data_IF_282603176986
#
_entry.id   IF_282603176986
#
_cell.length_a   1.000
_cell.length_b   1.000
_cell.length_c   1.000
_cell.angle_alpha   90.00
_cell.angle_beta   90.00
_cell.angle_gamma   90.00
#
_symmetry.space_group_name_H-M   'P 1'
#
loop_
_entity.id
_entity.type
_entity.pdbx_description
1 polymer ?
#
# COMPACT_ATOMS: atom_id res chain seq x y z
N UNK A 1 11.28 3.56 -4.53
CA UNK A 1 11.48 4.61 -3.92
C UNK A 1 10.68 4.84 -2.79
N UNK A 2 10.81 5.10 -1.04
CA UNK A 2 10.12 4.91 -0.26
C UNK A 2 10.47 6.09 1.25
N UNK A 3 9.28 6.70 1.12
CA UNK A 3 8.96 7.22 2.60
C UNK A 3 8.51 7.45 3.23
N UNK A 4 8.25 7.71 4.54
CA UNK A 4 7.60 8.24 5.50
C UNK A 4 6.91 9.07 5.63
N UNK A 5 5.93 9.27 6.19
CA UNK A 5 5.19 10.74 6.41
C UNK A 5 4.16 10.96 7.57
N UNK A 6 4.89 11.51 8.30
CA UNK A 6 4.55 11.83 9.38
C UNK A 6 3.55 13.89 9.74
N UNK A 7 2.25 13.06 10.09
CA UNK A 7 1.11 14.10 9.73
C UNK A 7 0.79 14.67 11.22
N UNK A 8 0.63 16.18 11.77
CA UNK A 8 0.00 16.26 13.00
C UNK A 8 -1.28 17.34 12.80
N UNK A 9 -1.72 17.04 14.31
CA UNK A 9 -3.13 18.88 13.82
C UNK A 9 -2.19 19.87 14.66
N UNK A 10 -2.96 21.01 14.40
CA UNK A 10 -2.88 22.19 14.41
C UNK A 10 -2.69 21.74 16.49
N UNK A 11 -2.29 22.63 17.15
CA UNK A 11 -1.93 22.99 18.67
C UNK A 11 -2.18 22.11 19.37
N UNK A 12 -1.36 20.45 19.18
CA UNK A 12 -1.43 19.23 19.93
C UNK A 12 -3.49 18.88 19.74
N UNK A 13 -4.30 18.63 19.21
CA UNK A 13 -5.73 18.62 19.67
C UNK A 13 -5.57 17.17 18.74
N UNK A 14 -4.78 16.92 18.15
CA UNK A 14 -5.03 15.15 17.56
C UNK A 14 -5.50 15.07 16.32
N UNK A 15 -5.71 14.07 15.28
CA UNK A 15 -6.38 14.01 14.59
C UNK A 15 -7.26 12.45 14.69
N UNK A 16 -8.47 12.95 14.61
CA UNK A 16 -9.65 12.37 13.87
C UNK A 16 -10.27 11.42 12.86
N UNK A 17 -10.18 10.06 12.67
CA UNK A 17 -10.36 9.66 11.57
C UNK A 17 -11.49 8.29 11.63
N UNK A 18 -12.33 8.16 10.45
CA UNK A 18 -13.03 7.15 10.33
C UNK A 18 -12.08 5.30 10.12
N UNK A 19 -12.89 4.58 10.64
CA UNK A 19 -12.21 3.50 10.45
C UNK A 19 -12.03 2.66 9.48
N UNK A 20 -12.45 3.36 8.35
CA UNK A 20 -11.65 3.04 6.72
C UNK A 20 -11.48 4.30 6.02
N UNK A 21 -10.17 4.55 6.26
CA UNK A 21 -9.87 6.11 6.25
C UNK A 21 -8.79 5.88 4.77
N UNK A 22 -8.44 4.51 4.21
CA UNK A 22 -7.45 4.50 3.19
C UNK A 22 -7.92 5.47 1.95
N UNK A 23 -9.28 5.99 1.90
CA UNK A 23 -9.39 6.92 0.74
C UNK A 23 -9.44 8.40 1.26
N UNK A 24 -9.28 8.53 2.27
CA UNK A 24 -8.56 9.97 3.19
C UNK A 24 -6.87 9.55 2.52
N UNK A 25 -6.18 8.96 2.68
CA UNK A 25 -5.04 8.83 2.67
C UNK A 25 -4.85 8.89 1.52
N UNK A 26 -5.25 8.60 0.48
CA UNK A 26 -5.52 8.50 -0.99
C UNK A 26 -5.47 10.20 -1.35
N UNK A 27 -6.61 10.63 -0.79
CA UNK A 27 -6.47 12.52 -1.33
C UNK A 27 -5.77 12.79 -0.45
N UNK A 28 -5.31 12.80 0.60
CA UNK A 28 -4.52 13.76 0.91
C UNK A 28 -2.93 13.82 0.36
N UNK A 29 -2.70 12.25 -0.49
CA UNK A 29 -1.53 12.30 -1.23
C UNK A 29 -1.48 12.63 -2.72
N UNK A 30 -2.61 12.75 -3.40
CA UNK A 30 -3.03 13.78 -4.22
C UNK A 30 -3.09 14.95 -3.91
N UNK A 31 -3.68 15.48 -2.71
CA UNK A 31 -3.23 16.76 -2.48
C UNK A 31 -2.24 17.46 -2.24
N UNK A 32 -1.05 16.23 -1.89
CA UNK A 32 0.38 17.05 -1.90
C UNK A 32 1.10 16.41 -3.45
N UNK A 33 0.36 16.44 -4.68
CA UNK A 33 1.00 16.48 -5.89
C UNK A 33 0.56 17.96 -6.38
N UNK A 34 1.60 18.62 -7.52
CA UNK A 34 0.85 19.37 -8.68
C UNK A 34 -0.28 19.36 -8.80
N UNK A 35 -1.36 20.02 -9.07
CA UNK A 35 -2.72 19.68 -9.52
C UNK A 35 -2.82 18.95 -10.63
N UNK A 36 -2.21 19.69 -11.76
CA UNK A 36 -1.98 18.86 -12.87
C UNK A 36 -1.66 17.72 -12.99
N UNK A 37 -0.63 17.25 -12.16
CA UNK A 37 0.21 16.23 -12.22
C UNK A 37 -0.88 14.91 -11.29
N UNK A 38 -1.62 15.19 -10.66
CA UNK A 38 -2.56 14.64 -9.64
C UNK A 38 -3.75 14.36 -10.39
N UNK A 39 -4.25 15.48 -11.38
CA UNK A 39 -5.18 15.27 -12.41
C UNK A 39 -5.07 13.97 -13.24
N UNK A 40 -3.66 14.07 -13.91
CA UNK A 40 -3.10 13.39 -14.74
C UNK A 40 -2.55 12.00 -14.49
N UNK A 41 -2.20 11.79 -13.40
CA UNK A 41 -1.58 10.69 -12.52
C UNK A 41 -3.31 10.12 -12.14
N UNK A 42 -4.24 11.04 -11.76
CA UNK A 42 -5.35 9.72 -11.72
C UNK A 42 -5.96 9.64 -12.36
N UNK A 43 -6.15 10.59 -13.42
CA UNK A 43 -7.47 10.01 -15.40
C UNK A 43 -6.44 9.13 -15.52
N UNK A 44 -5.29 9.55 -16.11
CA UNK A 44 -4.21 8.11 -17.04
C UNK A 44 -3.45 7.20 -16.30
N UNK A 45 -2.41 8.13 -15.27
CA UNK A 45 -1.78 7.39 -14.67
C UNK A 45 -0.50 6.43 -16.35
N UNK A 46 -0.36 5.27 -15.59
CA UNK A 46 0.77 4.67 -16.40
C UNK A 46 -0.45 3.68 -17.36
N UNK A 47 -0.06 3.06 -18.50
CA UNK A 47 -1.52 2.71 -19.00
C UNK A 47 -0.09 1.12 -20.04
N UNK A 48 -1.42 -0.53 -19.64
CA UNK A 48 -0.82 -1.55 -19.92
C UNK A 48 -1.92 -2.14 -20.78
N UNK A 49 -2.06 -1.82 -22.17
CA UNK A 49 -3.10 -2.01 -22.69
C UNK A 49 -4.43 -1.26 -22.57
N UNK A 50 -5.46 -2.11 -21.95
CA UNK A 50 -6.77 -1.13 -21.24
C UNK A 50 -6.68 -0.97 -19.88
N UNK A 51 -5.93 -1.54 -19.14
CA UNK A 51 -5.38 -1.03 -17.58
C UNK A 51 -4.62 0.06 -17.20
N UNK A 52 -4.94 0.77 -16.42
CA UNK A 52 -4.39 1.95 -15.82
C UNK A 52 -4.05 1.78 -14.24
N UNK A 53 -2.63 2.03 -14.27
CA UNK A 53 -1.50 1.69 -13.36
C UNK A 53 -1.11 3.12 -12.44
N UNK A 54 -1.15 3.34 -10.92
CA UNK A 54 -0.84 4.48 -10.81
C UNK A 54 0.69 4.71 -9.74
N UNK A 55 0.75 2.91 -10.55
CA UNK A 55 2.64 2.81 -9.74
C UNK A 55 3.16 3.68 -8.79
N UNK A 56 1.96 3.33 -7.65
CA UNK A 56 2.05 3.50 -5.75
C UNK A 56 1.15 2.88 -5.39
N UNK A 57 2.00 2.70 -4.20
CA UNK A 57 1.42 1.77 -2.73
C UNK A 57 1.64 2.95 -1.68
N UNK A 58 0.43 2.70 -0.61
CA UNK A 58 0.94 3.05 0.82
C UNK A 58 0.69 2.37 2.06
N UNK A 59 1.37 2.02 3.44
CA UNK A 59 0.86 1.52 4.32
C UNK A 59 -0.37 2.19 4.98
N UNK A 60 -1.67 0.91 5.89
CA UNK A 60 -1.52 1.36 6.57
C UNK A 60 -1.09 2.41 8.22
N UNK A 61 -1.95 3.37 8.48
CA UNK A 61 -1.49 4.31 9.86
C UNK A 61 -0.35 3.34 10.46
N UNK A 62 0.58 3.70 11.11
CA UNK A 62 1.71 2.76 11.74
C UNK A 62 1.41 3.19 12.95
N UNK A 63 0.83 4.04 13.51
CA UNK A 63 0.44 3.87 15.06
C UNK A 63 -0.78 3.18 15.67
N UNK A 64 -1.15 2.74 16.32
CA UNK A 64 -2.46 2.40 16.96
C UNK A 64 -3.27 3.45 17.22
N UNK A 65 -4.26 3.79 16.42
CA UNK A 65 -5.20 4.74 16.91
C UNK A 65 -6.05 4.59 18.13
N UNK A 66 -6.86 5.16 19.26
CA UNK A 66 -7.86 4.78 20.48
C UNK A 66 -8.95 5.00 19.30
N UNK A 67 -9.76 4.31 20.06
CA UNK A 67 -11.32 4.20 19.39
C UNK A 67 -12.13 5.00 20.70
N UNK A 68 -12.60 5.77 19.41
CA UNK A 68 -13.70 7.01 20.28
C UNK A 68 -14.82 6.67 19.63
N UNK A 69 -16.13 6.75 20.39
CA UNK A 69 -17.15 7.19 19.68
C UNK A 69 -17.91 8.52 19.76
N UNK A 70 -17.92 9.16 18.64
CA UNK A 70 -18.71 10.26 18.35
C UNK A 70 -19.34 10.39 17.91
N UNK A 71 -21.06 11.29 17.93
CA UNK A 71 -21.90 10.73 17.12
C UNK A 71 -22.76 9.87 16.78
N UNK A 72 -22.82 8.59 17.55
CA UNK A 72 -22.79 7.34 17.43
C UNK A 72 -22.33 6.19 16.63
N UNK A 73 -20.64 6.80 15.58
CA UNK A 73 -20.16 6.44 14.83
C UNK A 73 -19.15 6.30 16.01
N UNK A 74 -17.91 4.90 15.19
CA UNK A 74 -16.50 4.51 16.00
C UNK A 74 -15.86 5.24 14.95
N UNK A 75 -15.22 5.95 15.54
CA UNK A 75 -13.92 6.82 15.50
C UNK A 75 -12.24 6.30 15.73
N UNK A 76 -11.32 6.61 14.99
CA UNK A 76 -9.74 6.17 15.45
C UNK A 76 -9.45 7.95 15.90
N UNK A 77 -8.71 7.74 16.96
CA UNK A 77 -8.14 9.23 17.82
C UNK A 77 -6.46 8.38 17.28
N UNK A 78 -5.74 9.88 17.07
CA UNK A 78 -4.18 9.85 16.87
C UNK A 78 -3.73 11.39 17.77
N UNK A 79 -3.92 11.25 19.45
CA UNK A 79 -3.44 12.05 19.93
C UNK A 79 -1.72 12.85 19.67
N UNK A 80 -1.23 12.26 18.84
CA UNK A 80 0.22 12.69 18.07
C UNK A 80 0.29 13.02 17.21
N UNK A 81 -1.15 12.85 16.29
CA UNK A 81 -0.87 12.38 14.82
C UNK A 81 -0.57 11.27 14.63
N UNK A 82 -0.25 11.08 13.23
CA UNK A 82 0.03 9.22 12.41
C UNK A 82 0.88 9.55 11.66
N UNK A 83 1.56 8.72 11.40
CA UNK A 83 2.38 8.47 10.03
C UNK A 83 2.26 7.30 9.08
N UNK A 84 2.26 6.93 7.79
CA UNK A 84 2.41 5.93 7.59
C UNK A 84 3.29 6.08 6.23
N UNK A 85 3.71 5.15 5.92
CA UNK A 85 4.38 5.01 4.42
C UNK A 85 4.08 4.71 2.85
N UNK A 86 4.59 5.78 2.17
CA UNK A 86 4.64 5.91 0.75
C UNK A 86 5.64 5.25 0.28
N UNK A 87 4.83 4.52 -0.62
CA UNK A 87 6.17 4.02 -1.91
C UNK A 87 5.83 3.97 -3.41
N UNK A 88 7.24 4.13 -4.04
CA UNK A 88 6.47 4.30 -6.07
C UNK A 88 8.18 4.23 -6.92
N UNK A 89 7.59 3.39 -7.65
CA UNK A 89 9.36 3.24 -8.31
C UNK A 89 9.32 4.50 -9.35
N UNK A 90 8.76 5.42 -9.00
CA UNK A 90 8.64 6.56 -10.66
C UNK A 90 9.57 8.17 -9.29
N UNK A 91 10.24 8.11 -9.82
CA UNK A 91 11.25 9.33 -8.78
C UNK A 91 10.42 11.09 -8.87
N UNK A 92 9.56 11.05 -10.32
CA UNK A 92 8.76 12.04 -10.39
C UNK A 92 7.71 12.14 -9.14
N UNK A 93 7.13 11.14 -8.87
CA UNK A 93 5.87 11.13 -7.94
C UNK A 93 6.30 11.46 -6.64
N UNK A 94 7.15 11.01 -6.33
CA UNK A 94 7.75 11.51 -4.66
C UNK A 94 9.08 12.47 -4.79
N UNK A 95 9.30 12.94 -5.73
CA UNK A 95 9.94 14.56 -5.70
C UNK A 95 8.70 15.23 -6.11
N UNK A 96 7.39 15.52 -7.00
CA UNK A 96 6.37 16.06 -6.40
C UNK A 96 5.67 16.16 -5.26
N UNK A 97 5.68 14.98 -4.57
CA UNK A 97 4.81 14.75 -3.42
C UNK A 97 5.70 15.82 -2.45
N UNK A 98 7.42 15.18 -2.48
CA UNK A 98 7.84 15.60 -1.15
C UNK A 98 7.81 17.72 -1.36
N UNK A 99 8.17 17.83 -2.64
CA UNK A 99 8.41 19.38 -3.21
C UNK A 99 6.97 20.49 -2.99
N UNK A 100 5.73 19.60 -3.10
CA UNK A 100 4.24 20.59 -2.52
C UNK A 100 4.05 20.37 -1.09
N UNK A 101 4.40 19.37 -0.55
CA UNK A 101 4.38 19.04 0.59
C UNK A 101 5.08 20.24 1.69
N UNK A 102 6.15 20.30 1.25
CA UNK A 102 7.32 21.64 1.93
C UNK A 102 6.53 22.95 1.50
N UNK A 103 6.24 23.29 0.54
CA UNK A 103 5.19 24.26 0.10
C UNK A 103 4.21 24.59 0.36
N UNK A 104 3.06 23.83 0.99
CA UNK A 104 1.82 23.81 1.44
C UNK A 104 1.47 23.80 3.01
N UNK A 105 2.15 23.01 3.47
CA UNK A 105 2.34 22.71 5.11
C UNK A 105 1.16 22.26 5.41
N UNK A 106 0.17 22.59 4.70
CA UNK A 106 -0.86 21.48 5.33
C UNK A 106 -1.63 21.36 4.59
N UNK A 107 -3.25 20.60 4.92
CA UNK A 107 -3.70 19.92 4.32
C UNK A 107 -5.61 19.56 5.31
N UNK A 108 -6.64 19.61 4.48
CA UNK A 108 -7.74 19.51 5.33
C UNK A 108 -7.92 18.08 5.19
N UNK A 109 -8.62 17.99 6.55
CA UNK A 109 -8.42 16.06 6.57
C UNK A 109 -10.06 15.95 6.90
N UNK A 110 -11.32 15.89 6.70
CA UNK A 110 -12.28 15.97 7.24
C UNK A 110 -12.74 17.36 8.14
N UNK A 111 -12.03 18.70 7.46
CA UNK A 111 -12.65 19.22 8.12
C UNK A 111 -11.63 19.92 9.21
N UNK A 112 -10.29 18.84 9.30
CA UNK A 112 -9.50 19.20 10.25
C UNK A 112 -7.86 19.58 9.52
N UNK A 113 -7.25 20.62 10.12
CA UNK A 113 -6.06 20.75 9.47
C UNK A 113 -5.00 19.99 9.88
N UNK A 114 -4.57 19.10 9.20
CA UNK A 114 -3.04 18.65 9.58
C UNK A 114 -2.21 19.09 8.67
N UNK A 115 -0.77 18.79 9.30
CA UNK A 115 0.64 19.43 9.16
C UNK A 115 1.22 18.82 8.26
N UNK A 116 2.02 18.09 7.40
CA UNK A 116 3.34 16.76 7.25
C UNK A 116 4.36 17.87 8.46
N UNK A 117 4.53 16.96 9.38
CA UNK A 117 5.63 17.55 10.19
C UNK A 117 6.81 16.72 10.35
N UNK A 118 6.98 15.66 9.04
CA UNK A 118 8.15 15.03 9.12
C UNK A 118 8.16 14.04 7.53
N UNK A 119 9.09 14.50 7.15
CA UNK A 119 9.56 13.26 5.51
C UNK A 119 10.38 12.83 6.27
N UNK A 120 10.69 11.11 6.22
CA UNK A 120 11.97 10.27 6.53
C UNK A 120 11.74 8.97 5.19
N UNK A 121 13.03 9.48 3.77
CA UNK A 121 13.59 8.70 3.62
C UNK A 121 13.89 7.02 4.07
N UNK A 122 13.22 6.00 3.50
CA UNK A 122 13.33 4.88 4.14
C UNK A 122 14.62 4.37 3.36
N UNK A 123 15.65 3.31 4.61
CA UNK A 123 16.75 3.18 3.84
C UNK A 123 16.55 2.25 2.61
N UNK A 124 17.24 1.95 2.13
CA UNK A 124 17.38 0.54 0.87
C UNK A 124 17.56 -0.10 1.50
N UNK A 125 16.78 -1.47 0.85
CA UNK A 125 16.78 -3.15 1.54
C UNK A 125 17.40 -4.00 0.60
N UNK A 126 17.78 -4.74 1.14
CA UNK A 126 18.33 -6.06 0.14
C UNK A 126 17.50 -6.63 -0.04
N UNK A 127 17.07 -7.00 -1.65
CA UNK A 127 15.79 -8.29 -1.64
C UNK A 127 16.81 -9.31 -2.61
N UNK A 128 16.51 -10.25 -1.95
CA UNK A 128 17.34 -11.73 -2.08
C UNK A 128 15.81 -12.84 -2.45
N UNK A 129 16.70 -13.73 -3.51
CA UNK A 129 15.54 -14.48 -4.24
C UNK A 129 14.93 -15.33 -2.99
N UNK A 130 14.85 -15.60 -2.09
CA UNK A 130 13.76 -16.03 -1.14
C UNK A 130 14.22 -15.66 0.47
N UNK A 131 12.96 -14.74 1.01
CA UNK A 131 12.99 -14.17 1.98
C UNK A 131 11.57 -14.25 2.32
N UNK A 132 11.81 -13.62 4.05
CA UNK A 132 10.19 -13.19 4.30
C UNK A 132 9.44 -12.16 4.14
N UNK A 133 8.14 -11.62 3.78
CA UNK A 133 7.48 -10.68 3.87
C UNK A 133 6.28 -10.36 4.55
N UNK A 134 6.13 -9.03 5.06
CA UNK A 134 5.35 -8.61 6.00
C UNK A 134 4.21 -7.81 5.50
N UNK A 135 3.07 -7.74 5.29
CA UNK A 135 2.17 -6.67 4.70
C UNK A 135 2.10 -5.79 5.39
N UNK A 136 2.35 -4.25 5.06
CA UNK A 136 2.25 -3.20 6.08
C UNK A 136 0.64 -2.71 5.49
N UNK A 137 0.03 -2.81 4.57
CA UNK A 137 -1.49 -2.77 3.88
C UNK A 137 -1.67 -4.46 3.60
N UNK A 138 -3.19 -4.61 3.27
CA UNK A 138 -4.03 -5.67 3.23
C UNK A 138 -3.21 -5.70 1.28
N UNK A 139 -3.08 -7.26 0.88
CA UNK A 139 -2.73 -7.40 -0.62
C UNK A 139 -4.23 -7.77 -0.75
N UNK A 140 -4.47 -7.88 -2.10
CA UNK A 140 -5.52 -8.26 -2.42
C UNK A 140 -5.85 -8.39 -4.06
N UNK A 141 -6.13 -9.75 -4.32
CA UNK A 141 -6.33 -9.82 -5.87
C UNK A 141 -7.64 -10.65 -6.31
N UNK A 142 -7.97 -10.36 -7.32
CA UNK A 142 -9.62 -10.63 -7.72
C UNK A 142 -9.91 -10.37 -9.14
N UNK A 143 -11.16 -11.19 -9.54
CA UNK A 143 -11.69 -11.15 -10.98
C UNK A 143 -12.87 -10.62 -10.62
N UNK A 144 -13.56 -9.98 -12.02
CA UNK A 144 -14.65 -9.18 -12.31
C UNK A 144 -14.86 -10.14 -13.25
N UNK A 145 -16.39 -10.68 -13.08
CA UNK A 145 -17.26 -10.97 -14.12
C UNK A 145 -18.36 -10.79 -14.26
N UNK A 146 -19.05 -10.81 -15.71
CA UNK A 146 -20.21 -10.46 -15.72
C UNK A 146 -20.98 -11.66 -15.72
N UNK A 147 -22.30 -11.81 -15.06
CA UNK A 147 -23.06 -12.76 -15.03
C UNK A 147 -24.75 -12.02 -14.68
N UNK A 148 -25.30 -12.51 -15.50
CA UNK A 148 -26.93 -11.81 -15.89
C UNK A 148 -27.08 -10.13 -15.74
N UNK A 149 -25.88 -9.70 -17.02
CA UNK A 149 -25.65 -8.04 -16.57
C UNK A 149 -25.00 -7.39 -15.13
N UNK A 150 -25.07 -8.12 -14.34
CA UNK A 150 -24.00 -7.62 -12.88
C UNK A 150 -22.91 -8.31 -12.66
N UNK A 151 -22.05 -7.06 -12.77
CA UNK A 151 -20.43 -7.40 -12.25
C UNK A 151 -20.65 -7.96 -10.49
N UNK A 152 -19.82 -9.02 -11.34
CA UNK A 152 -19.87 -9.64 -9.80
C UNK A 152 -17.79 -10.00 -9.50
N UNK A 153 -17.51 -9.36 -8.11
CA UNK A 153 -16.07 -9.61 -8.32
C UNK A 153 -15.78 -10.55 -6.98
N UNK A 154 -14.90 -11.27 -7.44
CA UNK A 154 -14.57 -12.94 -6.41
C UNK A 154 -12.75 -12.34 -6.31
N UNK A 155 -12.97 -11.55 -4.75
CA UNK A 155 -11.83 -11.90 -4.21
C UNK A 155 -10.98 -13.30 -3.84
N UNK A 156 -9.79 -13.29 -4.53
CA UNK A 156 -9.22 -14.67 -4.54
C UNK A 156 -8.26 -14.52 -2.85
N UNK A 157 -8.20 -15.70 -2.08
CA UNK A 157 -7.83 -15.95 -0.72
C UNK A 157 -6.02 -16.76 -1.16
N UNK A 158 -4.76 -16.36 -0.04
CA UNK A 158 -3.85 -17.08 -0.12
C UNK A 158 -3.77 -18.78 -0.28
N UNK A 159 -5.32 -19.13 -0.22
CA UNK A 159 -5.54 -20.36 -0.32
C UNK A 159 -6.07 -21.12 -1.89
N UNK A 160 -6.16 -20.19 -2.11
CA UNK A 160 -6.70 -20.22 -3.61
C UNK A 160 -5.16 -20.33 -4.97
N UNK A 161 -5.79 -21.64 -5.71
CA UNK A 161 -4.85 -21.55 -6.64
C UNK A 161 -4.09 -20.64 -7.45
N UNK A 162 -5.35 -19.73 -7.44
CA UNK A 162 -5.15 -18.41 -8.56
C UNK A 162 -4.70 -17.34 -8.62
N UNK A 163 -4.35 -17.62 -6.36
CA UNK A 163 -3.81 -15.94 -6.14
C UNK A 163 -2.70 -15.58 -6.34
N UNK A 164 -1.62 -16.65 -6.49
CA UNK A 164 -0.19 -16.58 -6.71
C UNK A 164 -0.35 -16.07 -8.39
N UNK A 165 -0.94 -16.80 -9.31
CA UNK A 165 -0.95 -16.80 -10.46
C UNK A 165 -1.32 -15.43 -11.02
N UNK A 166 -2.75 -14.47 -10.31
CA UNK A 166 -3.03 -13.42 -10.41
C UNK A 166 -1.42 -12.26 -9.70
N UNK A 167 -1.36 -12.69 -8.49
CA UNK A 167 0.33 -11.79 -8.46
C UNK A 167 0.95 -11.72 -9.20
N UNK A 168 1.69 -12.82 -9.93
CA UNK A 168 2.96 -12.96 -11.06
C UNK A 168 2.12 -11.94 -12.35
N UNK A 169 1.05 -12.31 -12.58
CA UNK A 169 0.44 -11.33 -13.92
C UNK A 169 0.42 -10.00 -13.54
N UNK A 170 0.08 -9.70 -12.65
CA UNK A 170 0.00 -8.32 -11.89
C UNK A 170 1.57 -7.46 -11.81
N UNK A 171 2.52 -8.44 -11.37
CA UNK A 171 3.85 -7.49 -11.02
C UNK A 171 4.38 -7.64 -12.09
N UNK A 172 4.81 -9.02 -12.99
CA UNK A 172 4.73 -8.83 -14.21
C UNK A 172 4.40 -7.55 -15.56
N UNK A 173 3.05 -7.19 -15.25
CA UNK A 173 2.93 -5.73 -16.16
C UNK A 173 3.40 -4.38 -15.35
N UNK A 174 3.49 -4.38 -14.23
CA UNK A 174 3.97 -3.62 -13.45
C UNK A 174 5.82 -3.02 -13.97
N UNK A 175 6.26 -4.40 -13.96
CA UNK A 175 7.83 -5.07 -14.01
C UNK A 175 7.92 -3.98 -16.07
N UNK A 176 6.99 -4.35 -16.69
CA UNK A 176 7.17 -3.63 -18.08
C UNK A 176 6.56 -1.92 -17.89
N UNK A 177 6.48 -2.02 -17.55
CA UNK A 177 5.51 -0.35 -17.37
C UNK A 177 6.63 0.33 -16.53
N UNK A 178 7.67 -0.29 -16.01
CA UNK A 178 8.54 0.22 -14.71
C UNK A 178 9.64 0.83 -15.55
N UNK A 179 10.45 -0.70 -16.12
CA UNK A 179 11.30 -0.65 -17.15
C UNK A 179 11.42 -1.17 -18.61
N UNK A 180 10.37 -1.26 -19.40
CA UNK A 180 9.62 -1.41 -20.50
C UNK A 180 10.48 -2.79 -21.28
N UNK A 181 11.18 -3.33 -20.36
CA UNK A 181 11.13 -4.67 -20.26
C UNK A 181 10.23 -6.03 -20.27
N UNK A 182 10.76 -6.89 -20.98
CA UNK A 182 9.07 -7.95 -21.01
C UNK A 182 10.25 -8.56 -19.72
N UNK A 183 8.89 -9.15 -18.29
CA UNK A 183 9.00 -9.68 -17.66
C UNK A 183 8.98 -10.87 -17.57
N UNK A 184 9.08 -12.21 -19.13
CA UNK A 184 8.89 -13.35 -19.65
C UNK A 184 9.58 -14.08 -18.87
N UNK A 185 10.00 -15.19 -18.48
CA UNK A 185 10.87 -16.03 -17.65
C UNK A 185 10.94 -15.71 -16.27
N UNK A 186 10.46 -14.03 -15.91
CA UNK A 186 10.63 -14.22 -14.61
C UNK A 186 9.61 -14.83 -13.61
N UNK A 187 10.24 -15.24 -12.39
CA UNK A 187 9.46 -16.11 -11.54
C UNK A 187 8.97 -15.02 -10.04
N UNK A 188 7.93 -15.18 -9.30
CA UNK A 188 7.45 -15.14 -8.39
C UNK A 188 6.09 -15.69 -7.41
N UNK A 189 6.46 -16.27 -6.27
CA UNK A 189 5.20 -16.91 -5.45
C UNK A 189 5.70 -16.38 -3.97
N UNK A 190 4.36 -16.49 -3.29
CA UNK A 190 4.43 -16.15 -2.42
C UNK A 190 3.55 -17.58 -1.79
N UNK A 191 4.10 -17.88 -0.39
CA UNK A 191 3.62 -19.09 0.42
C UNK A 191 3.14 -18.13 1.81
N UNK A 192 1.83 -18.34 2.41
CA UNK A 192 1.17 -18.59 3.78
C UNK A 192 3.02 -19.02 5.07
N UNK A 193 3.43 -18.09 5.70
CA UNK A 193 4.07 -18.89 6.73
C UNK A 193 3.41 -18.33 8.19
N UNK A 194 3.35 -17.28 8.88
CA UNK A 194 2.33 -16.24 9.86
C UNK A 194 1.34 -16.13 9.56
N UNK A 195 0.19 -16.97 8.91
CA UNK A 195 -1.08 -16.56 8.19
C UNK A 195 -2.21 -17.48 9.05
N UNK A 196 -3.60 -16.73 9.37
CA UNK A 196 -4.58 -17.82 9.14
C UNK A 196 -5.91 -16.76 8.44
N UNK A 197 -6.52 -17.79 7.79
CA UNK A 197 -7.48 -16.60 7.17
C UNK A 197 -8.87 -15.64 8.33
N UNK A 198 -8.82 -16.36 9.26
CA UNK A 198 -9.92 -15.72 10.27
C UNK A 198 -9.48 -14.23 10.71
N UNK A 199 -8.22 -14.36 11.07
CA UNK A 199 -7.31 -13.11 11.86
C UNK A 199 -6.47 -12.07 11.18
N UNK A 200 -6.26 -12.78 9.54
CA UNK A 200 -5.27 -12.12 8.28
C UNK A 200 -6.37 -11.25 7.44
N UNK A 201 -7.30 -12.00 7.76
CA UNK A 201 -8.19 -11.46 6.54
C UNK A 201 -9.01 -9.69 6.99
N UNK A 202 -8.40 -8.95 6.23
CA UNK A 202 -8.85 -7.40 6.06
C UNK A 202 -10.37 -7.12 5.07
N UNK A 203 -10.87 -6.72 5.47
CA UNK A 203 -12.20 -5.72 4.70
C UNK A 203 -12.19 -3.97 4.86
N UNK A 204 -11.75 -3.61 3.27
CA UNK A 204 -11.78 -2.04 4.17
C UNK A 204 -13.17 -1.41 3.26
N UNK A 205 -13.75 -0.68 3.44
CA UNK A 205 -14.98 0.03 2.75
C UNK A 205 -13.83 0.96 2.21
N UNK A 206 -13.85 0.91 0.36
CA UNK A 206 -13.39 2.27 -0.20
C UNK A 206 -14.28 2.55 -0.53
N UNK A 207 -14.54 3.81 -0.36
CA UNK A 207 -15.83 4.95 -1.35
C UNK A 207 -17.17 4.26 -1.08
N UNK A 208 -17.51 3.35 -0.07
CA UNK A 208 -18.36 2.82 -0.07
C UNK A 208 -18.10 1.13 -0.25
N UNK A 209 -17.30 0.85 -1.24
CA UNK A 209 -16.87 -0.37 -2.15
C UNK A 209 -16.32 -1.27 -0.65
N UNK A 210 -16.80 -2.20 -0.39
CA UNK A 210 -16.34 -3.09 0.21
C UNK A 210 -15.14 -4.04 -0.52
N UNK A 211 -13.49 -4.12 -0.32
CA UNK A 211 -12.45 -4.56 -0.43
C UNK A 211 -11.46 -5.31 -0.06
N UNK A 212 -11.85 -6.70 0.03
CA UNK A 212 -11.20 -7.87 0.29
C UNK A 212 -9.50 -8.40 0.15
N UNK A 213 -8.92 -8.20 1.37
CA UNK A 213 -7.50 -8.12 1.18
C UNK A 213 -7.39 -8.87 2.51
N UNK A 214 -5.45 -9.50 2.52
CA UNK A 214 -4.94 -10.46 3.48
C UNK A 214 -3.65 -9.82 4.16
N UNK A 215 -3.91 -9.89 5.42
CA UNK A 215 -2.30 -9.22 5.86
C UNK A 215 -1.14 -10.54 6.18
N UNK A 216 -0.25 -10.32 7.07
CA UNK A 216 -0.01 -11.55 7.67
C UNK A 216 2.18 -11.51 6.85
N UNK A 217 2.26 -12.63 7.29
CA UNK A 217 3.55 -13.14 6.78
C UNK A 217 3.95 -14.47 6.21
N UNK A 218 4.79 -13.92 4.86
CA UNK A 218 4.56 -14.86 3.81
C UNK A 218 6.18 -14.96 3.42
N UNK A 219 6.76 -16.08 3.32
CA UNK A 219 7.72 -16.46 2.72
C UNK A 219 7.25 -16.18 0.88
N UNK A 220 8.31 -15.52 0.77
CA UNK A 220 8.70 -15.26 -1.28
C UNK A 220 9.83 -15.69 -1.85
N UNK A 221 9.36 -16.17 -2.85
CA UNK A 221 10.86 -17.12 -3.61
C UNK A 221 10.18 -16.21 -5.11
N UNK A 222 11.46 -15.74 -5.71
CA UNK A 222 11.06 -15.04 -6.99
C UNK A 222 12.38 -13.83 -7.35
N UNK A 223 12.33 -13.81 -8.39
CA UNK A 223 13.45 -12.74 -9.21
C UNK A 223 13.52 -11.37 -8.43
N UNK A 224 14.64 -10.96 -7.86
CA UNK A 224 15.21 -9.85 -7.36
C UNK A 224 14.37 -8.31 -8.08
N UNK A 225 14.49 -8.43 -9.37
CA UNK A 225 14.22 -7.00 -10.69
C UNK A 225 12.46 -7.35 -10.20
N UNK A 226 11.79 -8.42 -9.87
CA UNK A 226 10.31 -8.55 -10.42
C UNK A 226 9.91 -7.98 -8.17
N UNK A 227 10.76 -8.70 -7.76
CA UNK A 227 10.66 -7.80 -6.02
C UNK A 227 10.97 -6.82 -5.60
N UNK A 228 11.80 -6.25 -6.32
CA UNK A 228 12.29 -4.46 -6.49
C UNK A 228 10.82 -3.96 -6.93
N UNK A 229 10.18 -4.00 -7.92
CA UNK A 229 9.04 -3.46 -8.85
C UNK A 229 7.96 -3.56 -7.81
N UNK A 230 8.09 -4.80 -7.17
CA UNK A 230 6.43 -5.01 -6.04
C UNK A 230 6.65 -4.44 -4.85
N UNK A 231 8.25 -4.23 -4.78
CA UNK A 231 8.40 -3.42 -3.45
C UNK A 231 8.08 -1.93 -3.45
N UNK A 232 8.00 -1.21 -4.28
CA UNK A 232 7.89 -0.50 -4.55
C UNK A 232 6.62 0.38 -5.46
N UNK A 233 5.63 -0.26 -5.96
CA UNK A 233 4.34 -0.39 -6.55
C UNK A 233 3.54 -0.94 -6.01
N UNK A 234 3.69 -1.69 -4.79
CA UNK A 234 2.61 -2.70 -4.38
C UNK A 234 2.52 -4.22 -4.96
N UNK A 235 1.86 -5.05 -4.01
CA UNK A 235 1.89 -6.11 -4.58
C UNK A 235 0.39 -6.38 -4.72
N UNK A 236 0.27 -6.96 -6.07
CA UNK A 236 -1.44 -7.25 -6.24
C UNK A 236 -2.08 -6.00 -6.82
N UNK A 237 -3.54 -5.83 -6.57
CA UNK A 237 -4.78 -4.85 -6.83
C UNK A 237 -4.80 -3.70 -5.93
N UNK A 238 -4.75 -2.72 -6.33
CA UNK A 238 -6.16 -1.53 -5.72
C UNK A 238 -4.45 -0.89 -4.79
N UNK A 239 -3.29 -1.03 -5.20
CA UNK A 239 -2.07 -0.41 -4.86
C UNK A 239 -2.04 1.50 -3.98
N UNK A 240 -2.87 2.16 -5.33
CA UNK A 240 -3.10 3.34 -4.82
C UNK A 240 -4.16 3.57 -4.16
N UNK A 241 -4.90 2.70 -3.77
CA UNK A 241 -6.09 2.99 -2.71
C UNK A 241 -5.19 2.49 -1.01
N UNK A 242 -4.44 2.12 -1.13
CA UNK A 242 -3.75 1.38 0.21
C UNK A 242 -3.52 0.29 0.27
N UNK A 243 -3.79 -0.15 -0.80
CA UNK A 243 -3.13 -1.91 -0.64
C UNK A 243 -1.93 -2.65 -1.58
N UNK A 244 -1.47 -3.49 -0.60
CA UNK A 244 -0.31 -4.59 -1.17
C UNK A 244 0.83 -3.81 -0.73
N UNK A 245 1.51 -3.29 -0.09
CA UNK A 245 2.35 -2.45 0.61
C UNK A 245 2.92 -3.25 1.23
N UNK A 246 4.50 -3.99 1.38
CA UNK A 246 5.13 -5.08 2.17
C UNK A 246 6.55 -4.28 2.54
N UNK A 247 7.16 -5.11 3.35
CA UNK A 247 8.68 -5.32 3.82
C UNK A 247 9.08 -6.39 3.89
N UNK A 248 9.94 -6.20 3.83
CA UNK A 248 11.34 -7.48 4.59
C UNK A 248 10.70 -7.69 6.53
N UNK A 249 10.65 -8.79 6.35
CA UNK A 249 10.66 -9.38 7.77
C UNK A 249 11.70 -10.12 8.02
N UNK A 250 12.33 -9.69 9.34
CA UNK A 250 13.01 -10.83 10.06
C UNK A 250 12.75 -11.76 11.16
N UNK A 251 12.72 -12.69 11.54
CA UNK A 251 12.17 -13.76 12.49
C UNK A 251 13.69 -13.24 13.19
N UNK A 252 13.45 -12.41 14.43
CA UNK A 252 13.99 -12.07 15.74
C UNK A 252 14.65 -13.36 16.31
N UNK A 253 13.90 -14.22 16.48
CA UNK A 253 14.64 -15.71 17.32
C UNK A 253 15.60 -16.33 16.16
N UNK A 254 15.63 -16.39 14.89
CA UNK A 254 16.63 -16.52 14.19
C UNK A 254 18.34 -15.40 14.44
N UNK A 255 17.58 -14.51 14.43
CA UNK A 255 18.76 -13.61 14.89
C UNK A 255 19.49 -13.73 16.05
N UNK A 256 19.02 -14.06 17.33
CA UNK A 256 19.63 -14.31 18.64
C UNK A 256 20.21 -15.67 18.62
N UNK A 257 19.89 -16.83 17.53
CA UNK A 257 20.68 -17.81 16.99
C UNK A 257 21.88 -17.77 16.46
N UNK A 258 21.73 -16.97 15.37
CA UNK A 258 23.03 -16.69 15.00
C UNK A 258 23.72 -15.90 15.06
N UNK A 259 23.59 -14.76 16.37
CA UNK A 259 24.76 -14.09 17.19
C UNK A 259 25.00 -14.86 18.17
N UNK A 260 25.02 -16.02 18.18
CA UNK A 260 25.86 -17.04 19.59
C UNK A 260 26.31 -17.97 18.87
N UNK A 261 26.75 -18.01 17.75
CA UNK A 261 27.52 -18.72 17.30
C UNK A 261 29.09 -17.72 16.53
#
# INVERSE_FOLDING_TARGET
>A
LRAKLTFTARDGEGILLPLHYNHLLQHLIYHLLPPDFAENLHEEGFRYGKRRFKLFTFSRILQKGRFRKIEGRRRLFFPQGFSFCFATPRYEILENLIREALLRRSADLLGQEVFLSRVEVCPEVELREVMFLRFLSPVTVYRTTKVEDKRRTHFFSPADSEFNQLLLENARKKYFLVTGKSANGLKFTIYPYRFSPERNKAVVLFKGTPIVGWTGVFKVEGDPELLEVTYQAGLGNKNSAGFGMWEVWEDKREKEQAGKE
#
